data_IF_944365636072
#
_entry.id   IF_944365636072
#
_cell.length_a   1.000
_cell.length_b   1.000
_cell.length_c   1.000
_cell.angle_alpha   90.00
_cell.angle_beta   90.00
_cell.angle_gamma   90.00
#
_symmetry.space_group_name_H-M   'P 1'
#
loop_
_entity.id
_entity.type
_entity.pdbx_description
1 polymer ?
#
# COMPACT_ATOMS: atom_id res chain seq x y z
N UNK A 1 27.45 -15.15 -20.27
CA UNK A 1 28.10 -16.58 -19.74
C UNK A 1 26.98 -17.77 -19.82
N UNK A 2 26.72 -18.90 -20.61
CA UNK A 2 26.47 -20.19 -20.67
C UNK A 2 26.42 -20.40 -19.48
N UNK A 3 25.29 -21.69 -19.24
CA UNK A 3 24.63 -22.42 -17.86
C UNK A 3 25.74 -22.89 -17.06
N UNK A 4 26.94 -23.70 -17.48
CA UNK A 4 27.74 -24.42 -17.18
C UNK A 4 28.62 -23.93 -16.69
N UNK A 5 29.39 -22.47 -16.92
CA UNK A 5 29.92 -21.29 -16.60
C UNK A 5 29.37 -20.77 -15.60
N UNK A 6 28.20 -20.38 -15.27
CA UNK A 6 27.47 -19.71 -14.21
C UNK A 6 27.48 -21.06 -13.02
N UNK A 7 27.15 -22.24 -13.65
CA UNK A 7 26.74 -22.89 -12.00
C UNK A 7 28.32 -23.34 -11.71
N UNK A 8 29.49 -23.18 -12.36
CA UNK A 8 30.87 -23.65 -12.30
C UNK A 8 31.61 -22.03 -11.98
N UNK A 9 31.26 -21.03 -11.57
CA UNK A 9 31.43 -19.61 -10.87
C UNK A 9 31.67 -19.46 -9.84
N UNK A 10 32.63 -18.47 -9.81
CA UNK A 10 32.34 -18.08 -8.28
C UNK A 10 30.79 -17.60 -7.83
N UNK A 11 31.36 -17.83 -5.90
CA UNK A 11 29.87 -17.54 -5.09
C UNK A 11 29.03 -16.85 -5.47
N UNK A 12 29.84 -15.19 -5.79
CA UNK A 12 29.60 -13.81 -5.89
C UNK A 12 28.19 -13.81 -7.19
N UNK A 13 29.32 -14.66 -8.24
CA UNK A 13 28.44 -14.47 -9.43
C UNK A 13 27.01 -15.54 -9.64
N UNK A 14 26.89 -16.72 -9.05
CA UNK A 14 25.88 -17.21 -8.56
C UNK A 14 24.44 -16.66 -7.65
N UNK A 15 24.88 -15.98 -6.91
CA UNK A 15 23.53 -15.19 -6.11
C UNK A 15 23.69 -14.35 -7.11
N UNK A 16 24.26 -13.35 -7.57
CA UNK A 16 24.43 -12.14 -8.69
C UNK A 16 23.22 -12.39 -9.93
N UNK A 17 23.41 -13.93 -10.30
CA UNK A 17 22.59 -14.20 -11.32
C UNK A 17 21.41 -14.83 -10.75
N UNK A 18 21.27 -15.47 -9.55
CA UNK A 18 19.80 -16.10 -8.98
C UNK A 18 18.78 -14.36 -8.39
N UNK A 19 19.93 -13.90 -7.85
CA UNK A 19 18.87 -12.29 -7.58
C UNK A 19 18.25 -11.47 -9.01
N UNK A 20 18.96 -12.41 -10.36
CA UNK A 20 18.65 -11.09 -11.95
C UNK A 20 17.43 -11.65 -12.26
N UNK A 21 16.10 -10.61 -12.05
CA UNK A 21 14.96 -11.28 -12.66
C UNK A 21 15.06 -11.43 -14.10
N UNK A 22 16.03 -11.57 -14.96
CA UNK A 22 16.01 -12.07 -16.33
C UNK A 22 16.60 -13.04 -16.71
N UNK A 23 16.99 -13.63 -15.46
CA UNK A 23 17.69 -15.09 -15.39
C UNK A 23 16.74 -15.82 -15.73
N UNK A 24 17.41 -17.26 -16.71
CA UNK A 24 16.18 -18.08 -17.40
C UNK A 24 16.21 -19.08 -16.36
N UNK A 25 14.97 -19.53 -16.89
CA UNK A 25 14.24 -20.46 -15.69
C UNK A 25 14.88 -21.26 -15.66
N UNK A 26 15.26 -22.11 -16.54
CA UNK A 26 16.44 -23.50 -16.59
C UNK A 26 17.63 -23.50 -15.65
N UNK A 27 18.35 -22.01 -15.35
CA UNK A 27 19.25 -21.82 -14.60
C UNK A 27 18.79 -21.52 -13.45
N UNK A 28 17.18 -20.74 -13.05
CA UNK A 28 17.12 -20.98 -11.88
C UNK A 28 16.78 -22.14 -11.24
N UNK A 29 16.42 -23.00 -11.90
CA UNK A 29 16.21 -24.55 -11.37
C UNK A 29 17.29 -25.34 -11.01
N UNK A 30 18.40 -24.70 -11.60
CA UNK A 30 19.94 -25.56 -10.86
C UNK A 30 20.19 -24.17 -9.91
N UNK A 31 20.49 -22.85 -9.89
CA UNK A 31 20.80 -22.71 -8.76
C UNK A 31 19.81 -22.85 -7.21
N UNK A 32 19.02 -23.11 -7.64
CA UNK A 32 17.61 -23.31 -6.80
C UNK A 32 18.40 -24.76 -5.92
N UNK A 33 18.82 -25.62 -6.47
CA UNK A 33 19.38 -27.03 -5.66
C UNK A 33 21.47 -26.61 -5.15
N UNK A 34 21.84 -25.07 -5.49
CA UNK A 34 23.11 -24.93 -4.95
C UNK A 34 23.32 -25.56 -3.54
N UNK A 35 24.66 -25.79 -3.57
CA UNK A 35 25.15 -26.35 -2.45
C UNK A 35 25.22 -25.23 -1.16
N UNK A 36 24.95 -23.63 -1.74
CA UNK A 36 25.36 -23.14 -0.73
C UNK A 36 23.52 -22.21 -0.58
N UNK A 37 23.33 -22.03 0.82
CA UNK A 37 21.59 -21.56 1.14
C UNK A 37 21.74 -19.82 0.52
N UNK A 38 22.51 -19.31 0.41
CA UNK A 38 22.74 -18.04 -0.01
C UNK A 38 21.94 -18.04 -1.62
N UNK A 39 22.70 -18.77 -2.33
CA UNK A 39 22.83 -18.99 -3.75
C UNK A 39 20.73 -19.24 -3.82
N UNK A 40 20.47 -20.82 -3.05
CA UNK A 40 19.14 -21.01 -2.82
C UNK A 40 18.30 -20.10 -2.60
N UNK A 41 18.55 -19.15 -1.23
CA UNK A 41 17.42 -18.01 -0.71
C UNK A 41 17.48 -17.13 -2.18
N UNK A 42 18.50 -16.50 -3.02
CA UNK A 42 18.71 -15.57 -4.13
C UNK A 42 17.63 -16.54 -5.42
N UNK A 43 17.42 -17.29 -5.61
CA UNK A 43 16.90 -18.48 -6.31
C UNK A 43 15.44 -18.41 -5.76
N UNK A 44 15.20 -18.23 -4.37
CA UNK A 44 13.24 -18.43 -3.63
C UNK A 44 13.42 -17.25 -4.08
N UNK A 45 14.31 -16.12 -4.11
CA UNK A 45 13.68 -14.55 -4.04
C UNK A 45 12.86 -14.13 -5.05
N UNK A 46 13.66 -14.87 -6.17
CA UNK A 46 13.91 -14.55 -7.79
C UNK A 46 12.11 -14.10 -7.91
N UNK A 47 11.45 -13.45 -8.67
CA UNK A 47 10.01 -13.52 -9.31
C UNK A 47 9.76 -14.44 -10.08
N UNK A 48 10.93 -14.92 -10.90
CA UNK A 48 10.58 -15.51 -12.15
C UNK A 48 10.64 -17.49 -11.79
N UNK A 49 10.80 -17.63 -10.53
CA UNK A 49 11.11 -18.58 -10.39
C UNK A 49 10.23 -19.95 -10.08
N UNK A 50 10.04 -20.87 -10.70
CA UNK A 50 8.53 -22.02 -11.41
C UNK A 50 8.60 -22.03 -9.82
N UNK A 51 7.00 -22.64 -10.09
CA UNK A 51 5.96 -22.78 -8.99
C UNK A 51 6.71 -23.96 -8.74
N UNK A 52 7.09 -25.25 -8.84
CA UNK A 52 7.83 -26.53 -8.70
C UNK A 52 9.09 -26.56 -8.07
N UNK A 53 10.04 -25.30 -8.38
CA UNK A 53 11.17 -24.97 -8.16
C UNK A 53 10.76 -24.47 -6.32
N UNK A 54 9.44 -23.43 -6.49
CA UNK A 54 9.34 -22.93 -4.79
C UNK A 54 8.72 -23.97 -3.97
N UNK A 55 8.21 -24.77 -4.56
CA UNK A 55 7.38 -26.24 -3.91
C UNK A 55 8.72 -26.66 -3.11
N UNK A 56 9.85 -27.16 -3.88
CA UNK A 56 10.71 -27.45 -3.56
C UNK A 56 11.83 -26.72 -2.32
N UNK A 57 12.13 -25.49 -2.34
CA UNK A 57 12.46 -24.29 -1.77
C UNK A 57 11.62 -24.25 -0.44
N UNK A 58 10.47 -24.34 -0.21
CA UNK A 58 9.74 -24.30 0.61
C UNK A 58 9.88 -25.59 1.57
N UNK A 59 10.32 -26.45 1.33
CA UNK A 59 11.11 -27.76 2.04
C UNK A 59 12.59 -27.83 2.48
N UNK A 60 13.54 -26.67 1.82
CA UNK A 60 14.96 -26.37 2.54
C UNK A 60 15.08 -26.91 3.99
N UNK A 61 16.03 -27.06 3.95
CA UNK A 61 16.96 -27.42 5.43
C UNK A 61 17.25 -25.71 6.12
N UNK A 62 17.40 -25.08 5.47
CA UNK A 62 17.73 -23.27 5.48
C UNK A 62 16.06 -22.81 5.56
N UNK A 63 16.31 -21.88 7.01
CA UNK A 63 14.73 -21.66 7.22
C UNK A 63 15.10 -19.84 6.14
N UNK A 64 15.83 -19.27 6.02
CA UNK A 64 16.21 -18.33 5.17
C UNK A 64 15.76 -18.47 3.53
N UNK A 65 15.76 -19.74 3.42
CA UNK A 65 15.64 -20.60 1.90
C UNK A 65 13.99 -20.41 2.07
N UNK A 66 13.46 -21.27 3.02
CA UNK A 66 11.63 -21.08 3.26
C UNK A 66 11.46 -19.87 3.65
N UNK A 67 11.95 -19.10 3.72
CA UNK A 67 11.31 -17.44 4.50
C UNK A 67 11.31 -16.80 3.14
N UNK A 68 11.62 -16.83 2.02
CA UNK A 68 11.91 -16.30 1.10
C UNK A 68 11.35 -17.40 -0.15
N UNK A 69 10.89 -18.32 -0.05
CA UNK A 69 10.00 -19.22 -0.99
C UNK A 69 8.20 -18.85 -0.75
N UNK A 70 8.41 -18.34 0.74
CA UNK A 70 7.05 -18.12 1.57
C UNK A 70 6.61 -17.01 0.89
N UNK A 71 7.42 -16.17 0.49
CA UNK A 71 7.33 -14.54 0.71
C UNK A 71 6.97 -14.08 -0.76
N UNK A 72 7.37 -15.26 -1.77
CA UNK A 72 7.63 -15.23 -3.28
C UNK A 72 6.18 -14.84 -3.72
N UNK A 73 5.22 -14.16 -4.02
CA UNK A 73 3.92 -13.95 -5.00
C UNK A 73 4.17 -15.03 -5.84
N UNK A 74 4.79 -15.87 -6.42
CA UNK A 74 4.48 -17.31 -7.32
C UNK A 74 3.93 -17.99 -6.38
N UNK A 75 4.15 -18.68 -5.19
CA UNK A 75 3.68 -19.56 -4.48
C UNK A 75 2.73 -19.81 -4.09
N UNK A 76 2.51 -21.36 -4.59
CA UNK A 76 0.84 -21.83 -3.78
C UNK A 76 0.21 -21.97 -3.06
N UNK A 77 -0.76 -21.87 -2.95
CA UNK A 77 -1.81 -21.77 -1.69
C UNK A 77 -1.73 -22.78 -0.55
N UNK A 78 -1.39 -23.90 -1.84
CA UNK A 78 -0.96 -25.06 -0.84
C UNK A 78 -0.01 -25.14 0.09
N UNK A 79 1.08 -25.08 -1.17
CA UNK A 79 2.30 -24.69 -0.39
C UNK A 79 2.31 -23.81 1.25
N UNK A 80 1.83 -22.09 0.69
CA UNK A 80 1.32 -21.42 1.87
C UNK A 80 0.88 -22.08 3.09
N UNK A 81 0.14 -23.19 2.72
CA UNK A 81 -0.97 -23.62 3.83
C UNK A 81 0.48 -24.77 4.90
N UNK A 82 1.37 -25.31 4.60
CA UNK A 82 2.41 -25.78 4.93
C UNK A 82 3.67 -25.21 5.36
N UNK A 83 3.93 -24.10 4.83
CA UNK A 83 4.80 -23.02 5.58
C UNK A 83 4.29 -22.21 6.50
N UNK A 84 2.65 -22.08 6.92
CA UNK A 84 1.98 -21.70 7.80
C UNK A 84 2.33 -22.28 9.13
N UNK A 85 2.59 -23.66 8.89
CA UNK A 85 3.10 -24.38 10.13
C UNK A 85 4.81 -24.77 10.56
N UNK A 86 5.44 -23.88 9.81
CA UNK A 86 7.00 -23.99 9.80
C UNK A 86 7.27 -23.75 11.39
N UNK A 87 8.26 -24.43 11.76
CA UNK A 87 8.76 -24.42 13.30
C UNK A 87 9.57 -23.07 12.95
N UNK A 88 9.88 -22.29 12.49
CA UNK A 88 10.38 -20.98 12.01
C UNK A 88 9.70 -19.33 11.98
N UNK A 89 9.18 -19.19 13.11
CA UNK A 89 8.37 -17.87 12.88
C UNK A 89 9.24 -17.10 12.04
N UNK A 90 9.73 -16.36 11.49
CA UNK A 90 9.79 -16.09 10.27
C UNK A 90 9.27 -15.89 8.83
N UNK A 91 9.41 -17.62 8.75
CA UNK A 91 9.03 -18.26 8.09
C UNK A 91 7.14 -18.55 7.59
N UNK A 92 6.59 -18.79 8.99
CA UNK A 92 5.17 -18.31 9.61
C UNK A 92 4.79 -16.67 8.56
N UNK A 93 5.45 -16.26 9.72
CA UNK A 93 5.05 -14.67 9.17
C UNK A 93 5.25 -13.97 8.12
N UNK A 94 6.27 -14.57 7.15
CA UNK A 94 6.22 -14.49 5.68
C UNK A 94 5.10 -14.75 4.73
N UNK A 95 4.92 -16.04 5.61
CA UNK A 95 3.88 -16.67 5.00
C UNK A 95 2.52 -16.27 5.23
N UNK A 96 2.47 -15.41 6.32
CA UNK A 96 1.27 -14.61 6.54
C UNK A 96 1.03 -13.11 5.71
N UNK A 97 2.17 -13.08 5.20
CA UNK A 97 2.02 -11.67 4.21
C UNK A 97 2.20 -11.98 2.72
N UNK A 98 1.80 -13.29 2.63
CA UNK A 98 1.93 -13.59 1.19
C UNK A 98 0.39 -12.84 0.61
N UNK A 99 0.27 -12.23 -1.02
CA UNK A 99 -0.91 -11.94 -1.21
C UNK A 99 -2.09 -13.38 -1.12
N UNK A 100 -1.23 -14.42 -1.91
CA UNK A 100 -1.54 -15.60 -2.26
C UNK A 100 -2.68 -16.40 -0.92
N UNK A 101 -2.48 -15.93 0.12
CA UNK A 101 -2.99 -17.04 1.32
C UNK A 101 -3.96 -17.37 1.14
N UNK A 102 -4.85 -18.54 1.37
CA UNK A 102 -6.22 -18.69 1.59
C UNK A 102 -6.98 -18.43 3.28
N UNK A 103 -7.69 -17.37 3.39
CA UNK A 103 -8.49 -16.90 4.05
C UNK A 103 -8.36 -17.54 5.56
N UNK A 104 -8.41 -19.55 5.12
CA UNK A 104 -9.00 -20.29 6.86
C UNK A 104 -7.53 -20.14 7.41
N UNK A 105 -6.09 -20.06 6.58
CA UNK A 105 -4.71 -20.02 6.74
C UNK A 105 -4.42 -19.04 7.94
N UNK A 106 -4.81 -18.01 7.25
CA UNK A 106 -5.19 -16.47 7.59
C UNK A 106 -5.55 -16.61 9.44
N UNK A 107 -7.28 -17.13 9.50
CA UNK A 107 -7.63 -17.47 10.64
C UNK A 107 -6.92 -18.22 11.57
N UNK A 108 -5.96 -19.35 11.17
CA UNK A 108 -5.45 -20.32 12.36
C UNK A 108 -4.20 -18.76 12.57
N UNK A 109 -3.51 -18.48 11.69
CA UNK A 109 -1.86 -17.55 12.16
C UNK A 109 -2.39 -16.91 12.61
N UNK A 110 -3.75 -15.90 12.81
CA UNK A 110 -4.37 -15.36 13.75
C UNK A 110 -4.09 -15.22 15.40
N UNK A 111 -4.01 -16.86 15.37
CA UNK A 111 -3.39 -17.20 16.84
C UNK A 111 -2.38 -17.66 17.03
N UNK A 112 -1.36 -17.45 16.17
CA UNK A 112 -0.11 -17.69 16.40
C UNK A 112 0.68 -17.33 17.53
N UNK A 113 1.73 -17.71 18.38
CA UNK A 113 2.30 -17.30 19.56
C UNK A 113 3.14 -16.17 19.19
N UNK A 114 3.49 -16.03 17.98
CA UNK A 114 4.63 -15.05 18.11
C UNK A 114 3.49 -13.48 17.53
N UNK A 115 3.78 -12.42 18.25
CA UNK A 115 3.12 -11.62 17.90
C UNK A 115 3.23 -10.82 16.55
N UNK A 116 4.17 -11.02 15.72
CA UNK A 116 4.96 -10.67 14.31
C UNK A 116 4.35 -11.28 13.36
N UNK A 117 4.06 -12.47 13.74
CA UNK A 117 2.89 -13.53 12.93
C UNK A 117 1.52 -12.71 12.96
N UNK A 118 0.86 -12.56 13.89
CA UNK A 118 -0.15 -11.99 14.26
C UNK A 118 -0.10 -10.64 13.97
N UNK A 119 0.95 -10.11 13.52
CA UNK A 119 0.74 -8.61 12.89
C UNK A 119 0.51 -8.92 11.57
N UNK A 120 1.10 -9.39 10.79
CA UNK A 120 1.33 -9.86 9.32
C UNK A 120 0.08 -10.43 8.98
N UNK A 121 -0.98 -11.21 9.57
CA UNK A 121 -2.27 -11.26 9.38
C UNK A 121 -2.94 -9.84 9.23
N UNK A 122 -2.75 -8.97 10.34
CA UNK A 122 -3.53 -8.06 10.37
C UNK A 122 -3.12 -7.12 9.57
N UNK A 123 -2.16 -7.02 9.07
CA UNK A 123 -1.70 -6.32 7.58
C UNK A 123 -1.68 -6.74 6.39
N UNK A 124 -2.64 -8.10 6.28
CA UNK A 124 -2.78 -8.70 5.20
C UNK A 124 -4.01 -8.48 4.62
N UNK A 125 -4.10 -7.80 3.36
CA UNK A 125 -5.88 -6.80 2.75
C UNK A 125 -6.78 -8.23 2.91
N UNK A 126 -6.47 -9.63 2.64
CA UNK A 126 -7.37 -10.54 2.66
C UNK A 126 -7.63 -11.37 3.55
N UNK A 127 -7.28 -10.81 5.00
CA UNK A 127 -7.82 -11.00 6.15
C UNK A 127 -9.29 -11.12 6.24
N UNK A 128 -10.22 -11.79 7.01
CA UNK A 128 -11.69 -12.15 7.23
C UNK A 128 -11.83 -11.26 8.07
N UNK A 129 -12.74 -10.37 7.95
CA UNK A 129 -13.31 -9.32 8.82
C UNK A 129 -13.33 -9.85 10.38
N UNK A 130 -13.35 -11.10 10.52
CA UNK A 130 -14.27 -11.48 12.09
C UNK A 130 -12.82 -11.66 12.47
N UNK A 131 -11.92 -12.31 11.91
CA UNK A 131 -10.49 -12.56 11.85
C UNK A 131 -9.64 -10.90 12.73
N UNK A 132 -9.89 -10.23 11.87
CA UNK A 132 -9.24 -8.53 12.06
C UNK A 132 -10.33 -7.83 14.13
N UNK A 133 -11.63 -8.62 13.40
CA UNK A 133 -12.35 -8.13 15.14
C UNK A 133 -11.67 -9.03 16.12
N UNK A 134 -11.28 -9.84 15.70
CA UNK A 134 -10.21 -10.46 17.04
C UNK A 134 -8.76 -10.36 17.27
N UNK A 135 -8.25 -9.53 16.09
CA UNK A 135 -6.89 -9.05 16.09
C UNK A 135 -6.97 -7.77 16.95
N UNK A 136 -8.11 -6.98 16.51
CA UNK A 136 -8.38 -5.51 17.01
C UNK A 136 -8.42 -5.81 18.63
N UNK A 137 -8.74 -6.98 19.35
CA UNK A 137 -8.41 -7.08 20.79
C UNK A 137 -7.12 -7.77 21.54
N UNK A 138 -6.40 -7.78 20.21
CA UNK A 138 -5.14 -8.64 20.74
C UNK A 138 -4.13 -8.22 22.05
N UNK A 139 -3.23 -8.62 23.01
CA UNK A 139 -3.28 -8.14 23.72
C UNK A 139 -1.98 -7.58 23.84
N UNK A 140 -1.13 -8.12 22.46
CA UNK A 140 -0.25 -6.76 21.98
C UNK A 140 -0.55 -5.85 21.08
N UNK A 141 -0.16 -4.45 21.54
CA UNK A 141 -0.38 -3.14 21.02
C UNK A 141 0.04 -2.90 19.16
N UNK A 142 0.80 -3.69 18.88
CA UNK A 142 1.70 -3.70 17.17
C UNK A 142 0.64 -4.48 16.69
N UNK A 143 -0.32 -5.18 16.98
CA UNK A 143 -1.65 -6.28 16.67
C UNK A 143 -2.81 -5.38 16.16
N UNK A 144 -2.77 -4.80 17.32
CA UNK A 144 -3.88 -3.98 17.39
C UNK A 144 -4.19 -2.43 16.12
N UNK A 145 -2.64 -2.02 16.41
CA UNK A 145 -2.40 -0.95 15.47
C UNK A 145 -2.65 -1.65 13.89
N UNK A 146 -1.87 -2.54 13.75
CA UNK A 146 -2.41 -3.29 12.39
C UNK A 146 -3.50 -3.95 11.72
N UNK A 147 -4.24 -4.09 13.06
CA UNK A 147 -5.85 -4.08 12.49
C UNK A 147 -6.55 -3.12 12.48
N UNK A 148 -6.16 -2.00 13.16
CA UNK A 148 -6.87 -0.47 12.91
C UNK A 148 -6.35 0.36 11.74
N UNK A 149 -5.57 -0.27 10.85
CA UNK A 149 -4.40 0.13 9.76
C UNK A 149 -5.46 -0.37 8.64
N UNK A 150 -6.01 -1.93 8.60
CA UNK A 150 -6.40 -2.59 7.94
C UNK A 150 -7.58 -1.86 7.11
N UNK A 151 -7.66 -1.78 5.90
CA UNK A 151 -8.20 -0.88 4.95
C UNK A 151 -10.18 -1.98 5.03
N UNK A 152 -9.73 -3.25 5.50
CA UNK A 152 -11.37 -3.77 5.67
C UNK A 152 -11.44 -3.79 6.76
N UNK A 153 -10.61 -3.23 8.10
CA UNK A 153 -11.65 -3.01 9.10
C UNK A 153 -13.24 -2.34 9.46
N UNK A 154 -14.22 -2.81 10.18
CA UNK A 154 -14.93 -2.20 10.33
C UNK A 154 -15.40 -0.88 11.12
N UNK A 155 -16.57 -0.20 10.71
CA UNK A 155 -16.43 0.62 11.40
C UNK A 155 -16.48 0.80 13.28
N UNK A 156 -17.48 -0.37 13.38
CA UNK A 156 -17.77 -0.59 14.72
C UNK A 156 -16.70 -1.04 15.73
N UNK A 157 -15.76 -1.71 14.65
CA UNK A 157 -14.24 -2.36 15.64
C UNK A 157 -13.17 -0.75 15.83
N UNK A 158 -13.12 -0.14 14.16
CA UNK A 158 -12.01 1.42 14.58
C UNK A 158 -13.00 2.01 15.46
N UNK A 159 -14.07 2.17 16.18
CA UNK A 159 -14.81 2.92 17.01
C UNK A 159 -14.28 2.31 18.49
N UNK A 160 -13.89 1.13 18.28
CA UNK A 160 -13.59 0.79 19.89
C UNK A 160 -11.54 1.16 20.20
N UNK A 161 -11.40 1.13 18.91
CA UNK A 161 -9.70 0.99 18.81
C UNK A 161 -8.99 2.22 18.56
N UNK A 162 -10.46 3.24 18.63
CA UNK A 162 -10.39 4.70 18.64
C UNK A 162 -10.27 4.98 20.19
N UNK A 163 -10.68 4.04 21.01
CA UNK A 163 -10.55 4.57 22.77
C UNK A 163 -9.27 3.56 23.27
N UNK A 164 -8.43 2.80 22.46
CA UNK A 164 -7.19 2.44 22.67
C UNK A 164 -6.25 2.87 23.83
N UNK A 165 -5.49 2.62 24.57
CA UNK A 165 -4.40 3.02 25.55
C UNK A 165 -3.46 3.75 24.79
N UNK A 166 -3.23 3.21 24.14
CA UNK A 166 -2.27 3.61 23.33
C UNK A 166 -2.10 3.98 21.96
N UNK A 167 -1.51 5.37 21.81
CA UNK A 167 -1.28 6.99 20.69
C UNK A 167 -1.21 5.92 19.58
N UNK A 168 -0.66 5.07 19.32
CA UNK A 168 -0.04 4.89 17.91
C UNK A 168 -1.12 4.21 17.38
N UNK A 169 -2.07 2.68 18.23
CA UNK A 169 -3.37 2.49 18.11
C UNK A 169 -4.81 3.22 17.61
N UNK A 170 -4.80 4.25 18.75
CA UNK A 170 -5.50 5.38 17.99
C UNK A 170 -5.34 6.42 16.88
N UNK A 171 -3.70 6.59 16.35
CA UNK A 171 -3.59 7.24 15.54
C UNK A 171 -3.96 6.15 13.86
N UNK A 172 -3.69 4.88 13.95
CA UNK A 172 -3.94 4.26 12.69
C UNK A 172 -5.58 3.82 12.64
N UNK A 173 -6.02 4.10 13.59
CA UNK A 173 -7.87 3.80 13.54
C UNK A 173 -8.04 5.28 13.24
N UNK A 174 -7.81 6.60 13.81
CA UNK A 174 -8.23 8.30 13.12
C UNK A 174 -7.73 8.32 11.60
N UNK A 175 -6.75 7.35 11.16
CA UNK A 175 -6.45 7.44 9.74
C UNK A 175 -6.72 6.53 8.78
N UNK A 176 -7.56 5.46 9.45
CA UNK A 176 -8.39 4.66 8.66
C UNK A 176 -9.93 5.12 7.82
N UNK A 177 -10.18 4.92 6.72
CA UNK A 177 -10.77 5.30 5.30
C UNK A 177 -12.76 4.99 6.29
N UNK A 178 -12.39 3.97 6.60
CA UNK A 178 -13.40 3.66 7.74
C UNK A 178 -14.38 4.38 8.87
N UNK A 179 -13.28 4.80 9.38
CA UNK A 179 -13.56 5.43 10.58
C UNK A 179 -14.92 6.45 10.65
N UNK A 180 -15.99 6.45 11.56
CA UNK A 180 -16.98 7.13 11.50
C UNK A 180 -16.83 8.62 11.82
N UNK A 181 -17.30 9.29 11.00
CA UNK A 181 -16.97 10.89 11.33
C UNK A 181 -17.26 11.37 12.99
N UNK A 182 -18.10 10.78 13.56
CA UNK A 182 -18.28 10.74 14.83
C UNK A 182 -17.40 10.53 16.22
N UNK A 183 -16.50 9.50 15.73
CA UNK A 183 -14.85 9.17 16.20
C UNK A 183 -14.31 9.52 15.80
N UNK A 184 -14.16 10.51 14.55
CA UNK A 184 -13.37 11.33 13.90
C UNK A 184 -13.11 12.88 15.03
N UNK A 185 -14.50 12.86 14.91
CA UNK A 185 -14.93 14.40 16.02
C UNK A 185 -13.97 13.79 17.62
N UNK A 186 -14.05 12.91 18.14
CA UNK A 186 -13.32 12.50 19.04
C UNK A 186 -11.77 12.23 19.11
N UNK A 187 -11.32 11.59 17.94
CA UNK A 187 -10.06 11.76 17.49
C UNK A 187 -9.50 12.81 17.25
N UNK A 188 -9.97 13.88 17.02
CA UNK A 188 -9.82 15.63 16.71
C UNK A 188 -9.80 16.23 18.05
N UNK A 189 -9.99 15.72 19.28
CA UNK A 189 -9.46 16.20 20.64
C UNK A 189 -8.42 15.48 21.56
N UNK A 190 -7.66 14.09 20.80
CA UNK A 190 -6.65 13.34 21.34
C UNK A 190 -5.53 14.55 21.97
N UNK A 191 -5.34 13.65 23.04
CA UNK A 191 -3.91 14.55 23.60
C UNK A 191 -2.77 14.31 22.85
N UNK A 192 -2.55 13.17 21.73
CA UNK A 192 -1.29 13.05 21.11
C UNK A 192 -1.90 13.82 19.70
N UNK A 193 -0.28 14.50 19.42
CA UNK A 193 -0.46 15.14 18.04
C UNK A 193 -0.19 14.37 16.76
N UNK A 194 -0.42 13.66 16.88
CA UNK A 194 -0.34 12.25 15.62
C UNK A 194 -1.54 11.86 15.86
N UNK A 195 -2.46 11.36 16.67
CA UNK A 195 -3.69 11.26 16.59
C UNK A 195 -4.45 12.36 15.69
N UNK A 196 -4.32 13.51 16.15
CA UNK A 196 -4.98 14.70 15.64
C UNK A 196 -4.79 15.05 14.25
N UNK A 197 -3.50 14.88 13.80
CA UNK A 197 -2.58 14.79 12.66
C UNK A 197 -3.34 13.66 11.42
N UNK A 198 -3.82 12.72 12.20
CA UNK A 198 -4.72 11.63 11.45
C UNK A 198 -5.87 11.97 11.23
N UNK A 199 -6.47 12.43 11.73
CA UNK A 199 -7.69 12.99 12.30
C UNK A 199 -8.21 14.26 11.48
N UNK A 200 -7.60 15.42 11.22
CA UNK A 200 -7.48 15.89 10.27
C UNK A 200 -7.12 15.77 8.99
N UNK A 201 -6.12 14.48 8.60
CA UNK A 201 -6.00 14.22 7.76
C UNK A 201 -7.30 13.35 6.53
N UNK A 202 -7.84 12.68 7.53
CA UNK A 202 -9.06 11.66 7.33
C UNK A 202 -10.01 12.22 6.31
N UNK A 203 -10.33 11.76 5.00
CA UNK A 203 -11.40 12.05 4.40
C UNK A 203 -12.91 12.70 4.58
N UNK A 204 -13.02 11.49 5.69
CA UNK A 204 -14.42 11.65 6.59
C UNK A 204 -14.81 12.72 7.77
N UNK A 205 -13.65 13.30 7.96
CA UNK A 205 -13.78 14.24 8.86
C UNK A 205 -14.54 15.44 8.77
N UNK A 206 -15.37 15.90 9.46
CA UNK A 206 -16.92 17.03 9.28
C UNK A 206 -16.07 17.92 9.29
N UNK A 207 -16.59 19.15 8.72
CA UNK A 207 -16.40 20.35 8.16
C UNK A 207 -16.00 21.03 9.37
N UNK A 208 -17.05 21.13 10.40
CA UNK A 208 -16.51 22.10 11.85
C UNK A 208 -15.69 21.35 12.64
N UNK A 209 -15.30 20.37 12.69
CA UNK A 209 -14.26 19.68 13.26
C UNK A 209 -13.01 20.12 12.57
N UNK A 210 -12.79 19.77 11.55
CA UNK A 210 -11.82 21.12 10.41
C UNK A 210 -11.54 22.44 10.60
N UNK A 211 -12.59 23.07 10.97
CA UNK A 211 -12.66 24.45 11.09
C UNK A 211 -11.76 24.80 12.73
N UNK A 212 -12.09 23.69 13.78
CA UNK A 212 -11.42 23.34 14.95
C UNK A 212 -10.13 23.30 14.93
N UNK A 213 -9.71 21.89 14.38
CA UNK A 213 -8.43 21.59 13.99
C UNK A 213 -7.27 22.77 12.97
N UNK A 214 -8.20 23.41 12.21
CA UNK A 214 -7.42 24.67 11.97
C UNK A 214 -6.65 25.72 12.68
N UNK A 215 -7.30 25.57 14.45
CA UNK A 215 -6.66 26.51 15.65
C UNK A 215 -5.96 25.50 16.00
N UNK A 216 -5.41 24.14 16.10
CA UNK A 216 -4.82 23.53 17.09
C UNK A 216 -3.29 24.12 17.38
N UNK A 217 -2.99 23.76 18.37
CA UNK A 217 -0.95 24.05 18.54
C UNK A 217 -0.54 23.83 17.81
N UNK A 218 -0.60 22.50 17.20
CA UNK A 218 0.33 21.67 16.38
C UNK A 218 0.06 22.58 14.82
N UNK A 219 1.55 22.57 14.22
CA UNK A 219 1.47 22.99 12.66
C UNK A 219 1.10 22.16 11.81
N UNK A 220 1.10 20.82 12.16
CA UNK A 220 1.07 19.79 10.86
C UNK A 220 -0.56 19.40 11.03
N UNK A 221 -0.94 19.67 12.34
CA UNK A 221 -2.63 19.31 12.55
C UNK A 221 -3.24 20.53 11.47
N UNK A 222 -2.95 21.45 11.72
CA UNK A 222 -3.53 23.16 11.27
C UNK A 222 -3.47 22.68 9.88
N UNK A 223 -2.07 22.29 9.18
CA UNK A 223 -1.89 22.32 7.81
C UNK A 223 -2.75 21.04 7.31
N UNK A 224 -2.97 19.95 7.31
CA UNK A 224 -3.64 18.98 7.13
C UNK A 224 -5.32 19.22 7.40
N UNK A 225 -5.74 20.02 8.42
CA UNK A 225 -7.21 20.42 8.20
C UNK A 225 -7.31 21.10 6.70
N UNK A 226 -6.26 22.51 6.97
CA UNK A 226 -6.62 23.13 5.97
C UNK A 226 -6.33 22.56 4.27
N UNK A 227 -6.16 21.79 4.22
CA UNK A 227 -5.93 20.60 3.20
C UNK A 227 -6.61 19.53 2.89
N UNK A 228 -7.57 19.72 3.57
CA UNK A 228 -8.46 18.13 3.89
C UNK A 228 -9.70 18.83 3.05
N UNK A 229 -9.95 18.14 1.89
CA UNK A 229 -11.55 18.24 0.62
C UNK A 229 -12.96 18.38 1.89
N UNK A 230 -12.48 18.28 2.90
CA UNK A 230 -13.85 18.92 3.48
C UNK A 230 -14.02 19.97 4.21
N UNK A 231 -12.99 20.90 4.70
CA UNK A 231 -12.97 22.03 5.21
C UNK A 231 -13.33 22.93 4.67
N UNK A 232 -14.05 24.10 5.41
CA UNK A 232 -15.32 24.66 4.75
C UNK A 232 -14.45 25.90 3.70
N UNK A 233 -14.73 26.69 2.95
CA UNK A 233 -13.82 27.22 2.32
C UNK A 233 -12.61 26.95 1.95
N UNK A 234 -12.47 25.75 1.82
CA UNK A 234 -11.55 24.93 0.58
C UNK A 234 -12.40 25.06 -0.34
N UNK A 235 -12.51 26.14 -0.65
CA UNK A 235 -12.77 26.36 -2.42
C UNK A 235 -11.18 26.14 -3.10
N UNK A 236 -11.22 25.29 -3.76
CA UNK A 236 -9.97 24.92 -4.36
C UNK A 236 -9.62 26.47 -4.72
N UNK A 237 -8.40 27.00 -4.51
CA UNK A 237 -7.55 28.14 -5.34
C UNK A 237 -8.55 28.09 -6.56
N UNK A 238 -8.76 29.38 -6.93
CA UNK A 238 -9.54 29.93 -8.10
C UNK A 238 -8.92 28.34 -9.03
N UNK A 239 -9.06 27.79 -9.76
CA UNK A 239 -8.63 26.96 -10.71
C UNK A 239 -7.99 28.19 -11.75
N UNK A 240 -6.63 28.52 -11.66
CA UNK A 240 -6.43 29.84 -12.67
C UNK A 240 -5.88 28.88 -13.62
N UNK A 241 -6.74 28.65 -14.77
CA UNK A 241 -6.87 28.59 -16.05
C UNK A 241 -5.79 29.30 -17.41
N UNK A 242 -5.06 28.86 -17.64
CA UNK A 242 -4.12 29.69 -18.68
C UNK A 242 -5.07 28.57 -20.33
N UNK A 243 -5.57 29.96 -20.97
CA UNK A 243 -5.88 29.33 -22.08
C UNK A 243 -4.69 29.86 -23.51
N UNK A 244 -4.09 28.69 -24.34
CA UNK A 244 -3.68 28.87 -24.61
C UNK A 244 -4.30 28.62 -26.73
N UNK A 245 -3.95 28.87 -27.88
CA UNK A 245 -4.53 28.36 -29.07
C UNK A 245 -4.20 26.48 -29.03
N UNK A 246 -3.45 26.17 -28.22
CA UNK A 246 -3.18 25.11 -28.58
C UNK A 246 -3.33 23.88 -27.02
N UNK A 247 -3.18 24.55 -25.72
CA UNK A 247 -3.84 24.07 -25.03
C UNK A 247 -4.89 24.85 -23.87
N UNK A 248 -5.12 23.87 -23.00
CA UNK A 248 -5.41 24.71 -21.87
C UNK A 248 -5.13 23.79 -20.12
N UNK A 249 -4.50 24.61 -19.45
CA UNK A 249 -3.75 24.86 -18.29
C UNK A 249 -4.36 24.65 -16.88
N UNK A 250 -3.68 24.36 -16.05
CA UNK A 250 -4.26 25.05 -14.52
C UNK A 250 -3.41 24.85 -13.60
N UNK A 251 -3.24 25.94 -12.44
CA UNK A 251 -2.28 25.22 -11.49
C UNK A 251 -2.56 24.26 -10.41
N UNK A 252 -2.19 23.56 -10.24
CA UNK A 252 -2.05 22.55 -9.46
C UNK A 252 -1.49 22.88 -7.78
N UNK A 253 -1.44 22.69 -6.58
CA UNK A 253 -0.91 22.32 -5.43
C UNK A 253 0.75 22.48 -5.90
N UNK A 254 0.96 21.07 -6.45
CA UNK A 254 2.58 20.78 -6.67
C UNK A 254 2.79 21.22 -8.06
N UNK A 255 2.01 21.13 -9.01
CA UNK A 255 2.23 20.61 -10.44
C UNK A 255 1.24 21.64 -11.34
N UNK A 256 1.60 22.27 -12.62
CA UNK A 256 0.99 22.65 -13.57
C UNK A 256 0.54 21.45 -14.44
N UNK A 257 -1.15 21.50 -14.92
CA UNK A 257 -1.67 20.17 -15.22
C UNK A 257 -1.92 21.27 -16.79
N UNK A 258 -1.57 20.59 -18.28
CA UNK A 258 -2.19 20.65 -19.25
C UNK A 258 -3.16 19.84 -19.94
N UNK A 259 -3.91 20.16 -20.92
CA UNK A 259 -4.64 19.24 -21.58
C UNK A 259 -4.53 19.88 -23.10
N UNK A 260 -3.90 18.92 -24.43
CA UNK A 260 -3.37 19.99 -25.38
C UNK A 260 -4.28 19.29 -26.18
N UNK A 261 -4.22 20.68 -27.61
CA UNK A 261 -5.40 20.27 -28.81
C UNK A 261 -4.58 20.82 -30.15
N UNK A 262 -3.67 19.82 -30.33
CA UNK A 262 -3.11 19.85 -31.42
C UNK A 262 -4.11 19.09 -32.75
N UNK A 263 -3.53 20.40 -34.16
CA UNK A 263 -4.74 19.88 -35.23
C UNK A 263 -4.29 17.94 -35.38
N UNK A 264 -5.28 17.21 -35.88
CA UNK A 264 -4.99 15.94 -36.23
C UNK A 264 -4.03 15.08 -35.34
N UNK A 265 -4.29 15.17 -33.69
CA UNK A 265 -3.98 14.57 -32.95
C UNK A 265 -5.01 14.65 -31.47
N UNK A 266 -5.47 13.37 -31.19
CA UNK A 266 -6.08 13.52 -30.09
C UNK A 266 -5.80 13.96 -28.67
N UNK A 267 -6.93 14.68 -27.96
CA UNK A 267 -6.17 15.41 -26.60
C UNK A 267 -5.81 14.81 -26.11
N UNK A 268 -4.14 15.35 -25.32
CA UNK A 268 -3.45 14.71 -24.53
C UNK A 268 -3.29 15.32 -22.91
N UNK A 269 -2.53 14.67 -21.85
CA UNK A 269 -2.49 15.61 -21.04
C UNK A 269 -1.26 15.19 -20.43
N UNK A 270 -0.42 16.18 -20.02
CA UNK A 270 1.08 17.04 -19.45
C UNK A 270 0.38 17.25 -17.70
N UNK A 271 1.71 16.39 -16.87
CA UNK A 271 1.56 16.94 -15.90
C UNK A 271 3.23 16.13 -15.01
N UNK A 272 4.20 17.46 -15.03
CA UNK A 272 5.05 17.18 -14.10
C UNK A 272 6.13 15.72 -15.61
N UNK A 273 6.55 14.72 -14.48
CA UNK A 273 7.23 13.80 -15.80
C UNK A 273 6.25 12.86 -16.49
N UNK A 274 4.59 13.25 -16.49
CA UNK A 274 3.57 12.65 -17.23
C UNK A 274 3.78 12.93 -18.78
N UNK A 275 3.44 12.58 -19.68
CA UNK A 275 2.42 12.37 -20.81
C UNK A 275 1.54 10.92 -21.43
N UNK A 276 0.87 11.74 -22.08
CA UNK A 276 -0.22 10.76 -21.84
C UNK A 276 -1.60 10.97 -22.18
N UNK A 277 -2.98 9.83 -22.06
CA UNK A 277 -3.97 9.72 -22.53
C UNK A 277 -4.73 9.89 -21.34
N UNK A 278 -5.65 10.28 -21.28
CA UNK A 278 -6.94 10.33 -19.27
C UNK A 278 -6.91 9.42 -19.49
N UNK A 279 -6.98 8.16 -20.05
CA UNK A 279 -7.08 6.42 -18.91
C UNK A 279 -5.62 6.62 -18.21
N UNK A 280 -4.26 7.15 -19.13
CA UNK A 280 -3.33 6.29 -18.36
C UNK A 280 -2.96 7.42 -17.50
N UNK A 281 -3.01 8.62 -17.10
CA UNK A 281 -3.20 9.33 -16.20
C UNK A 281 -4.40 9.02 -15.06
N UNK A 282 -5.32 8.06 -15.08
CA UNK A 282 -6.06 8.00 -14.46
C UNK A 282 -5.27 6.59 -13.96
N UNK A 283 -5.56 5.58 -14.47
CA UNK A 283 -4.64 4.70 -14.16
C UNK A 283 -3.17 4.80 -12.74
N UNK A 284 -2.31 6.13 -12.99
CA UNK A 284 -1.31 6.43 -12.58
C UNK A 284 -1.32 7.19 -11.27
N UNK A 285 -2.84 8.03 -11.36
CA UNK A 285 -3.35 8.39 -9.93
C UNK A 285 -3.76 7.54 -9.28
N UNK A 286 -4.60 6.58 -9.62
CA UNK A 286 -5.20 5.44 -8.86
C UNK A 286 -3.98 4.62 -8.40
N UNK A 287 -2.90 4.07 -9.57
CA UNK A 287 -1.81 3.43 -8.46
C UNK A 287 -0.57 4.29 -7.93
N UNK A 288 -0.11 5.06 -8.19
CA UNK A 288 0.73 6.14 -7.34
C UNK A 288 0.24 6.77 -6.05
N UNK A 289 -1.17 7.13 -6.05
CA UNK A 289 -1.62 7.98 -4.98
C UNK A 289 -2.18 7.53 -3.76
N UNK A 290 -2.06 7.63 -2.26
CA UNK A 290 -3.29 7.43 -1.37
C UNK A 290 -4.45 8.00 -1.95
N UNK A 291 -5.67 7.43 -1.37
CA UNK A 291 -7.14 7.86 -2.20
C UNK A 291 -6.89 9.45 -1.59
N UNK A 292 -6.62 10.46 -0.71
CA UNK A 292 -6.98 11.32 -0.41
C UNK A 292 -5.88 12.75 -1.27
N UNK A 293 -5.15 12.20 -1.93
CA UNK A 293 -4.24 13.01 -2.86
C UNK A 293 -4.82 12.43 -4.42
N UNK A 294 -5.17 11.08 -4.93
CA UNK A 294 -6.44 11.18 -5.80
C UNK A 294 -7.26 11.73 -5.98
N UNK A 295 -8.16 12.04 -4.80
CA UNK A 295 -9.26 12.76 -5.43
C UNK A 295 -8.79 14.44 -5.22
N UNK A 296 -8.09 14.96 -4.86
CA UNK A 296 -7.75 16.70 -5.55
C UNK A 296 -7.13 16.36 -7.00
N UNK A 297 -6.34 15.25 -6.90
CA UNK A 297 -6.07 15.01 -8.84
C UNK A 297 -7.19 14.81 -9.61
N UNK A 298 -7.74 14.19 -9.39
CA UNK A 298 -9.46 14.10 -10.06
C UNK A 298 -10.18 14.77 -10.26
N UNK A 299 -10.16 15.98 -9.30
CA UNK A 299 -10.95 17.27 -9.59
C UNK A 299 -10.32 18.21 -9.89
N UNK A 300 -8.93 18.57 -10.24
CA UNK A 300 -8.13 19.50 -11.17
C UNK A 300 -8.04 18.65 -12.54
N UNK A 301 -7.94 16.99 -12.92
CA UNK A 301 -8.84 16.82 -14.18
C UNK A 301 -9.69 16.72 -14.53
N UNK A 302 -10.87 16.59 -13.75
CA UNK A 302 -12.52 17.56 -14.08
C UNK A 302 -12.66 18.61 -14.54
N UNK A 303 -12.51 19.12 -13.75
CA UNK A 303 -12.09 20.94 -14.17
C UNK A 303 -11.04 21.52 -15.27
N UNK A 304 -10.22 20.75 -15.61
CA UNK A 304 -9.20 20.75 -16.67
C UNK A 304 -10.29 20.38 -18.01
N UNK A 305 -10.63 19.33 -17.63
CA UNK A 305 -11.81 18.27 -18.85
C UNK A 305 -12.69 19.26 -19.50
N UNK A 306 -13.67 20.23 -18.02
CA UNK A 306 -14.31 21.36 -18.42
C UNK A 306 -14.07 22.58 -19.09
N UNK A 307 -13.14 23.02 -18.83
CA UNK A 307 -12.86 24.08 -19.09
C UNK A 307 -12.23 24.07 -20.53
N UNK A 308 -11.77 23.00 -20.85
CA UNK A 308 -11.12 22.25 -22.16
C UNK A 308 -12.66 22.02 -23.30
N UNK A 309 -13.48 21.27 -22.50
CA UNK A 309 -14.66 21.77 -23.79
C UNK A 309 -15.37 22.59 -23.81
N UNK A 310 -14.92 23.80 -22.87
CA UNK A 310 -15.86 24.91 -23.24
C UNK A 310 -15.00 26.06 -24.05
N UNK A 311 -13.20 26.03 -24.48
CA UNK A 311 -12.75 26.36 -25.19
C UNK A 311 -12.62 25.78 -26.49
N UNK A 312 -12.59 24.51 -26.55
CA UNK A 312 -12.20 23.69 -27.99
C UNK A 312 -13.57 23.38 -28.37
N UNK A 313 -14.62 23.19 -27.64
CA UNK A 313 -15.86 22.52 -28.23
C UNK A 313 -15.58 21.30 -28.40
N UNK A 314 -15.33 20.67 -27.48
CA UNK A 314 -14.61 19.19 -27.87
C UNK A 314 -14.58 18.38 -26.81
#
# INVERSE_FOLDING_TARGET
MDKNEILNSDYDVRVSVAENPNTPVDVLMELAKDSDCDVRRSAARNPNTPVDVLTELAKDSDCDVRYFAAGNPATPADVLTELAKDSDYDVRRSAAGNPNKPADVLTELAKDSDYDVRVSVAENPNTPVDVLMELAKDSDWHVRRSAAGNPNTPADVLTELAKDSYWCVRRYAAGNPNTPADVLTELAKDSDCDVRRNAAGNPSTPADVLTELAKDSDYIVRRNAARNPNMPGYEAEELQFMVKDTYVSVQGTTHIWYKHNYPNVAPFYTCGCFYGSREQLLMRIYTTDNQGRAAGRMRILNALDEKFKEVFNR
#
